data_IF_696376616587
#
_entry.id   IF_696376616587
#
_cell.length_a   1.000
_cell.length_b   1.000
_cell.length_c   1.000
_cell.angle_alpha   90.00
_cell.angle_beta   90.00
_cell.angle_gamma   90.00
#
_symmetry.space_group_name_H-M   'P 1'
#
loop_
_entity.id
_entity.type
_entity.pdbx_description
1 polymer ?
#
# COMPACT_ATOMS: atom_id res chain seq x y z
N UNK A 1 23.01 -15.07 5.20
CA UNK A 1 21.72 -15.26 5.57
C UNK A 1 21.31 -16.63 5.51
N UNK A 2 20.35 -16.97 6.71
CA UNK A 2 19.77 -18.71 6.30
C UNK A 2 18.56 -19.03 5.82
N UNK A 3 18.76 -19.89 4.78
CA UNK A 3 17.88 -19.99 3.80
C UNK A 3 16.06 -20.24 4.27
N UNK A 4 16.13 -19.84 5.59
CA UNK A 4 14.47 -19.33 6.44
C UNK A 4 14.44 -18.29 6.07
N UNK A 5 15.56 -17.32 6.33
CA UNK A 5 15.18 -16.08 6.23
C UNK A 5 15.29 -15.43 5.26
N UNK A 6 15.79 -16.24 3.61
CA UNK A 6 15.72 -15.59 2.27
C UNK A 6 14.10 -16.18 2.10
N UNK A 7 13.52 -17.48 2.44
CA UNK A 7 12.03 -17.60 1.97
C UNK A 7 11.10 -16.60 2.78
N UNK A 8 11.08 -16.50 4.12
CA UNK A 8 10.64 -14.93 5.17
C UNK A 8 10.61 -13.81 3.84
N UNK A 9 11.88 -13.44 3.64
CA UNK A 9 12.01 -12.37 2.78
C UNK A 9 11.43 -12.18 1.52
N UNK A 10 11.19 -13.29 0.77
CA UNK A 10 10.58 -13.55 -0.37
C UNK A 10 8.96 -13.32 -0.55
N UNK A 11 8.59 -14.25 0.92
CA UNK A 11 6.83 -14.21 1.01
C UNK A 11 6.56 -12.64 1.61
N UNK A 12 7.25 -11.83 2.00
CA UNK A 12 7.17 -10.43 2.77
C UNK A 12 7.26 -9.52 1.22
N UNK A 13 7.82 -9.78 0.30
CA UNK A 13 7.98 -9.17 -0.99
C UNK A 13 6.61 -9.46 -1.47
N UNK A 14 6.68 -10.66 -1.92
CA UNK A 14 5.64 -10.94 -2.55
C UNK A 14 3.98 -10.46 -1.85
N UNK A 15 3.73 -10.72 -0.52
CA UNK A 15 2.95 -10.06 0.07
C UNK A 15 2.45 -8.41 -0.20
N UNK A 16 3.74 -7.72 -0.05
CA UNK A 16 3.49 -6.62 -0.45
C UNK A 16 3.56 -5.80 -1.83
N UNK A 17 4.37 -6.38 -2.41
CA UNK A 17 4.38 -5.94 -3.97
C UNK A 17 4.30 -6.60 -5.44
N UNK A 18 3.62 -8.03 -4.85
CA UNK A 18 2.79 -8.65 -6.09
C UNK A 18 1.12 -9.07 -5.55
N UNK A 19 0.29 -8.15 -5.27
CA UNK A 19 -0.86 -8.44 -4.47
C UNK A 19 -1.55 -9.28 -5.79
N UNK A 20 -2.18 -10.13 -5.39
CA UNK A 20 -3.05 -10.90 -6.76
C UNK A 20 -4.24 -10.33 -7.13
N UNK A 21 -4.16 -9.03 -7.91
CA UNK A 21 -4.54 -8.44 -8.62
C UNK A 21 -3.97 -7.76 -10.12
N UNK A 22 -4.98 -7.46 -11.04
CA UNK A 22 -4.09 -6.48 -11.74
C UNK A 22 -5.41 -5.60 -12.31
N UNK A 23 -5.24 -4.59 -13.04
CA UNK A 23 -6.28 -3.14 -13.57
C UNK A 23 -6.21 -4.13 -14.69
N UNK A 24 -7.73 -3.64 -15.28
CA UNK A 24 -7.79 -3.71 -16.77
C UNK A 24 -8.00 -2.48 -17.31
N UNK A 25 -7.63 -2.39 -18.89
CA UNK A 25 -8.02 -1.48 -19.04
C UNK A 25 -9.50 -1.33 -19.90
N UNK A 26 -9.76 0.58 -19.60
CA UNK A 26 -10.66 0.51 -20.55
C UNK A 26 -10.82 2.10 -20.67
N UNK A 27 -11.61 2.65 -21.45
CA UNK A 27 -11.62 3.99 -21.36
C UNK A 27 -12.34 4.17 -20.87
N UNK A 28 -13.17 4.21 -20.08
CA UNK A 28 -14.38 4.56 -19.65
C UNK A 28 -13.88 5.12 -17.92
N UNK A 29 -13.66 6.76 -17.91
CA UNK A 29 -13.71 7.36 -16.78
C UNK A 29 -14.08 7.51 -15.90
N UNK A 30 -13.35 7.57 -14.61
CA UNK A 30 -14.20 7.68 -13.18
C UNK A 30 -13.35 8.76 -12.26
N UNK A 31 -14.04 9.52 -11.50
CA UNK A 31 -13.98 10.92 -10.60
C UNK A 31 -13.77 9.82 -8.89
N UNK A 32 -13.07 9.63 -7.94
CA UNK A 32 -13.05 9.05 -7.05
C UNK A 32 -12.28 10.45 -6.36
N UNK A 33 -12.38 10.01 -4.92
CA UNK A 33 -12.17 10.95 -3.73
C UNK A 33 -11.36 10.10 -2.91
N UNK A 34 -10.35 9.92 -2.75
CA UNK A 34 -9.71 9.29 -1.54
C UNK A 34 -9.44 10.46 -0.71
N UNK A 35 -9.73 9.66 0.86
CA UNK A 35 -9.60 10.45 2.36
C UNK A 35 -8.68 9.74 2.94
N UNK A 36 -8.00 10.17 3.14
CA UNK A 36 -6.70 8.94 4.93
C UNK A 36 -7.32 9.48 5.54
N UNK A 37 -8.56 8.55 6.26
CA UNK A 37 -9.13 8.54 7.59
C UNK A 37 -8.74 7.84 8.69
N UNK A 38 -7.16 7.96 8.33
CA UNK A 38 -6.11 6.84 9.40
C UNK A 38 -5.84 8.04 10.01
N UNK A 39 -4.88 8.48 10.93
CA UNK A 39 -4.02 8.91 11.45
C UNK A 39 -2.07 8.55 11.12
N UNK A 40 -2.35 7.95 10.39
CA UNK A 40 -0.59 7.48 9.71
C UNK A 40 -1.00 8.02 8.10
N UNK A 41 0.63 7.95 7.65
CA UNK A 41 0.22 8.68 6.15
C UNK A 41 0.91 7.31 5.63
N UNK A 42 -0.20 7.73 4.58
CA UNK A 42 -0.62 6.04 3.49
C UNK A 42 0.16 6.69 2.03
N UNK A 43 1.02 5.36 1.66
CA UNK A 43 1.32 5.97 0.14
C UNK A 43 0.13 5.19 -0.62
N UNK A 44 -0.49 5.82 -1.48
CA UNK A 44 -2.09 5.29 -2.51
C UNK A 44 -1.12 4.73 -4.06
N UNK A 45 -1.50 3.31 -3.71
CA UNK A 45 -0.49 2.98 -5.21
C UNK A 45 -1.39 1.83 -6.14
N UNK A 46 -1.22 2.68 -7.35
CA UNK A 46 -2.27 1.70 -8.50
C UNK A 46 -1.25 0.31 -8.97
N UNK A 47 -2.49 -0.63 -8.96
CA UNK A 47 -1.93 -2.02 -9.20
C UNK A 47 -2.19 -1.93 -11.28
N UNK A 48 -0.78 -2.03 -11.75
CA UNK A 48 -0.78 -1.61 -12.95
C UNK A 48 -1.31 -3.06 -13.79
N UNK A 49 -1.65 -3.18 -15.23
CA UNK A 49 -1.88 -4.14 -15.58
C UNK A 49 -1.55 -5.53 -15.80
N UNK A 50 0.06 -5.74 -15.24
CA UNK A 50 1.17 -6.69 -15.18
C UNK A 50 0.47 -7.17 -13.23
N UNK A 51 0.20 -6.54 -12.56
CA UNK A 51 -0.21 -6.82 -11.53
C UNK A 51 0.97 -6.09 -10.34
N UNK A 52 1.89 -5.27 -10.67
CA UNK A 52 3.16 -4.63 -10.38
C UNK A 52 2.26 -3.03 -9.54
N UNK A 53 3.09 -2.99 -8.10
CA UNK A 53 2.72 -1.77 -7.51
C UNK A 53 3.26 -0.70 -8.15
N UNK A 54 2.21 0.30 -8.51
CA UNK A 54 3.00 1.58 -8.80
C UNK A 54 2.49 2.59 -8.07
N UNK A 55 3.77 3.14 -7.17
CA UNK A 55 3.44 4.12 -6.72
C UNK A 55 2.71 5.69 -7.13
N UNK A 56 1.93 5.80 -6.31
CA UNK A 56 1.06 6.98 -7.37
C UNK A 56 1.25 8.15 -6.67
N UNK A 57 0.53 8.60 -5.17
CA UNK A 57 0.70 9.53 -4.03
C UNK A 57 0.84 9.13 -2.90
N UNK A 58 1.52 10.26 -2.00
CA UNK A 58 1.81 10.18 -0.39
C UNK A 58 0.36 10.97 0.19
N UNK A 59 -0.43 10.13 0.57
CA UNK A 59 -1.80 11.12 1.44
C UNK A 59 -1.48 10.78 3.19
N UNK A 60 -0.73 12.09 3.54
CA UNK A 60 -1.13 12.57 4.95
C UNK A 60 -2.42 12.06 5.54
N UNK A 61 -2.32 11.88 6.98
CA UNK A 61 -3.73 12.03 7.54
C UNK A 61 -4.36 13.11 7.90
N UNK A 62 -5.42 12.83 7.58
CA UNK A 62 -7.20 13.15 7.02
C UNK A 62 -6.85 14.27 5.47
N UNK A 63 -5.59 13.84 5.37
CA UNK A 63 -5.47 14.71 3.35
C UNK A 63 -6.13 13.51 2.33
N UNK A 64 -6.81 14.69 1.72
CA UNK A 64 -7.73 14.62 0.67
C UNK A 64 -6.91 14.76 -0.98
N UNK A 65 -7.51 13.97 -1.80
CA UNK A 65 -6.95 13.85 -3.11
C UNK A 65 -8.53 13.45 -3.75
N UNK A 66 -8.40 14.34 -4.77
CA UNK A 66 -9.69 13.70 -5.62
C UNK A 66 -8.64 13.16 -7.13
N UNK A 67 -8.98 12.28 -7.34
CA UNK A 67 -8.69 11.54 -9.11
C UNK A 67 -9.52 11.38 -10.18
N UNK A 68 -8.76 11.24 -10.86
CA UNK A 68 -9.64 11.10 -12.52
C UNK A 68 -8.68 9.41 -12.86
N UNK A 69 -9.44 8.37 -12.85
CA UNK A 69 -8.59 6.65 -12.97
C UNK A 69 -10.20 6.22 -14.24
N UNK A 70 -9.41 4.52 -14.44
CA UNK A 70 -10.69 4.36 -15.27
C UNK A 70 -11.50 3.17 -14.15
N UNK A 71 -12.34 2.37 -14.58
CA UNK A 71 -13.23 1.21 -15.00
C UNK A 71 -12.18 0.44 -14.88
N UNK A 72 -12.06 -0.74 -13.89
CA UNK A 72 -11.07 -2.32 -13.90
C UNK A 72 -9.70 -1.59 -13.41
N UNK A 73 -9.92 -0.12 -12.69
CA UNK A 73 -8.30 0.17 -11.87
C UNK A 73 -8.34 -0.75 -10.57
N UNK A 74 -7.21 -1.37 -10.15
CA UNK A 74 -7.08 -1.54 -8.78
C UNK A 74 -6.40 -0.84 -7.69
N UNK A 75 -6.53 -0.46 -6.80
CA UNK A 75 -5.75 0.88 -5.71
C UNK A 75 -5.83 -0.12 -4.50
N UNK A 76 -4.70 -0.02 -4.11
CA UNK A 76 -4.10 -0.37 -2.77
C UNK A 76 -3.15 0.96 -1.87
N UNK A 77 -4.06 1.24 -0.22
CA UNK A 77 -3.28 2.12 0.38
C UNK A 77 -2.47 1.42 1.28
N UNK A 78 -1.14 1.77 1.46
CA UNK A 78 0.09 1.08 2.55
C UNK A 78 0.56 2.41 3.36
N UNK A 79 0.31 1.49 4.63
CA UNK A 79 1.19 2.57 6.02
C UNK A 79 2.85 2.45 5.85
N UNK A 80 2.89 3.69 5.28
CA UNK A 80 4.50 3.90 5.50
C UNK A 80 5.29 3.66 6.47
N UNK A 81 4.61 3.97 7.96
CA UNK A 81 5.31 3.35 8.65
C UNK A 81 5.74 2.05 9.15
N UNK A 82 5.04 0.93 8.12
CA UNK A 82 5.05 -0.40 8.63
C UNK A 82 4.99 -1.32 7.34
N UNK A 83 4.30 -1.04 5.96
CA UNK A 83 3.57 -1.54 5.01
C UNK A 83 3.06 -2.36 5.02
N UNK A 84 1.73 -2.51 6.29
CA UNK A 84 0.63 -2.43 5.90
C UNK A 84 -0.13 -2.31 5.50
N UNK A 85 -1.45 -2.99 4.82
CA UNK A 85 -2.32 -2.82 3.85
C UNK A 85 -3.42 -1.69 4.93
N UNK A 86 -4.10 -0.57 3.96
CA UNK A 86 -4.99 -0.07 4.69
C UNK A 86 -6.08 -0.65 4.32
N UNK A 87 -7.60 -0.61 4.93
CA UNK A 87 -8.74 -1.08 4.30
C UNK A 87 -9.72 0.23 3.66
N UNK A 88 -9.99 -0.02 2.86
CA UNK A 88 -11.09 0.78 1.94
C UNK A 88 -12.72 0.43 2.43
N UNK A 89 -13.20 1.65 3.08
CA UNK A 89 -14.65 2.19 2.93
C UNK A 89 -15.40 2.18 1.80
N UNK A 90 -16.79 1.65 1.43
CA UNK A 90 -17.55 0.83 2.43
C UNK A 90 -17.04 -0.43 2.83
N UNK A 91 -16.44 -0.91 1.68
CA UNK A 91 -16.06 -2.76 1.51
C UNK A 91 -14.91 -3.61 2.49
N UNK A 92 -14.35 -2.45 3.21
CA UNK A 92 -13.28 -3.05 4.22
C UNK A 92 -12.33 -4.13 3.54
N UNK A 93 -12.01 -3.74 2.04
CA UNK A 93 -10.88 -4.54 1.85
C UNK A 93 -9.84 -3.94 1.63
N UNK A 94 -8.57 -4.63 1.16
CA UNK A 94 -7.38 -4.01 1.25
C UNK A 94 -7.31 -3.59 -0.40
N UNK A 95 -7.80 -3.87 -1.16
CA UNK A 95 -8.13 -3.74 -2.68
C UNK A 95 -9.41 -3.20 -3.21
N UNK A 96 -8.88 -1.89 -3.31
CA UNK A 96 -10.42 -1.16 -3.99
C UNK A 96 -10.41 -1.22 -5.37
N UNK A 97 -11.33 -1.95 -6.20
CA UNK A 97 -11.37 -2.27 -7.29
C UNK A 97 -12.51 -1.44 -8.13
N UNK A 98 -12.43 -0.73 -8.61
CA UNK A 98 -13.38 -0.09 -9.67
C UNK A 98 -14.27 -0.95 -10.68
N UNK A 99 -15.26 -1.67 -10.14
CA UNK A 99 -16.13 -2.48 -10.82
C UNK A 99 -16.68 -1.71 -11.65
N UNK A 100 -17.58 -0.36 -11.45
CA UNK A 100 -18.62 0.10 -12.08
C UNK A 100 -18.45 1.12 -12.46
N UNK A 101 -18.55 2.01 -13.49
CA UNK A 101 -18.59 3.53 -13.47
C UNK A 101 -19.69 4.58 -12.47
N UNK A 102 -18.88 5.68 -11.93
CA UNK A 102 -20.10 6.67 -10.57
C UNK A 102 -20.50 7.62 -11.80
N UNK A 103 -21.67 7.86 -11.71
CA UNK A 103 -22.68 9.15 -12.08
C UNK A 103 -22.22 9.93 -11.33
N UNK A 104 -21.51 10.01 -10.07
CA UNK A 104 -21.04 11.07 -9.54
C UNK A 104 -19.70 10.91 -8.68
N UNK A 105 -18.65 11.81 -8.43
CA UNK A 105 -17.67 11.55 -7.50
C UNK A 105 -17.53 10.47 -6.60
N UNK A 106 -17.10 9.57 -6.64
CA UNK A 106 -17.34 8.16 -5.50
C UNK A 106 -16.06 8.68 -4.32
N UNK A 107 -16.59 8.99 -3.28
CA UNK A 107 -15.89 8.89 -1.77
C UNK A 107 -15.32 7.50 -1.36
N UNK A 108 -14.49 7.46 -1.45
CA UNK A 108 -13.71 6.09 -0.78
C UNK A 108 -12.76 6.69 0.40
N UNK A 109 -13.01 6.34 1.94
CA UNK A 109 -12.37 6.25 2.81
C UNK A 109 -10.93 5.36 3.04
N UNK A 110 -9.81 5.62 3.23
CA UNK A 110 -8.94 4.82 3.63
C UNK A 110 -9.17 4.74 4.62
N UNK A 111 -9.07 3.58 5.67
CA UNK A 111 -8.84 3.08 7.45
C UNK A 111 -7.40 2.10 7.40
N UNK A 112 -6.94 2.26 9.21
CA UNK A 112 -6.34 1.28 9.50
C UNK A 112 -8.02 0.07 9.99
N UNK A 113 -7.25 -1.59 9.68
CA UNK A 113 -7.82 -2.76 10.03
C UNK A 113 -8.32 -2.03 11.27
N UNK A 114 -8.84 -2.42 12.32
CA UNK A 114 -9.30 -2.36 13.64
C UNK A 114 -8.31 -3.89 14.22
N UNK A 115 -7.17 -3.59 14.71
CA UNK A 115 -6.03 -4.60 14.81
C UNK A 115 -6.84 -5.73 16.63
N UNK A 116 -6.99 -6.72 16.38
CA UNK A 116 -7.03 -7.30 17.44
C UNK A 116 -5.68 -7.01 18.72
N UNK A 117 -6.23 -7.19 19.93
CA UNK A 117 -5.43 -7.23 21.11
C UNK A 117 -4.06 -7.44 20.68
N UNK A 118 -3.86 -8.82 20.03
CA UNK A 118 -2.77 -9.44 19.91
C UNK A 118 -1.64 -8.72 18.76
N UNK A 119 -2.31 -8.43 17.57
CA UNK A 119 -1.82 -7.63 16.38
C UNK A 119 -1.26 -6.08 16.76
N UNK A 120 -2.18 -5.36 18.47
CA UNK A 120 -1.66 -4.50 18.44
C UNK A 120 -0.51 -4.46 19.17
N UNK A 121 -0.06 -5.73 20.10
CA UNK A 121 0.93 -5.72 21.00
C UNK A 121 1.71 -6.19 19.75
N UNK A 122 1.99 -7.10 18.96
CA UNK A 122 3.07 -7.16 18.08
C UNK A 122 3.25 -6.26 17.48
N UNK A 123 2.72 -4.78 17.14
CA UNK A 123 2.95 -3.77 16.24
C UNK A 123 3.91 -3.04 17.74
N UNK A 124 3.01 -2.96 18.36
CA UNK A 124 4.03 -2.09 19.72
C UNK A 124 5.53 -2.61 20.12
N UNK A 125 5.86 -3.96 20.51
CA UNK A 125 7.12 -4.45 20.77
C UNK A 125 7.58 -4.62 19.27
N UNK A 126 7.09 -4.84 18.22
CA UNK A 126 8.03 -4.09 16.90
C UNK A 126 8.74 -3.21 17.17
N UNK A 127 7.78 -1.73 16.93
CA UNK A 127 8.14 -0.85 16.84
C UNK A 127 9.25 -0.36 17.67
N UNK A 128 9.35 -0.94 19.02
CA UNK A 128 9.93 -1.07 19.97
C UNK A 128 11.56 -1.71 19.51
N UNK A 129 11.50 -2.26 18.84
CA UNK A 129 12.50 -3.64 18.68
C UNK A 129 13.32 -3.04 17.11
N UNK A 130 12.70 -2.54 16.56
CA UNK A 130 12.74 -2.58 14.95
C UNK A 130 14.38 -2.16 14.29
N UNK A 131 14.84 -1.47 15.58
CA UNK A 131 16.43 -1.06 14.90
C UNK A 131 17.26 -2.95 15.13
N UNK A 132 16.61 -3.57 16.08
CA UNK A 132 17.58 -4.71 16.27
C UNK A 132 17.20 -6.32 15.97
N UNK A 133 16.42 -6.29 14.48
CA UNK A 133 16.49 -7.59 14.21
C UNK A 133 16.00 -9.33 14.85
N UNK A 134 17.01 -9.34 15.77
CA UNK A 134 17.60 -10.19 16.27
C UNK A 134 17.37 -10.14 17.63
N UNK A 135 16.84 -8.62 18.62
CA UNK A 135 16.37 -8.62 19.93
C UNK A 135 14.80 -9.58 20.16
N UNK A 136 13.98 -9.93 19.33
CA UNK A 136 13.07 -10.79 19.75
C UNK A 136 13.29 -12.22 20.34
N UNK A 137 14.42 -12.95 19.20
CA UNK A 137 15.12 -13.88 19.87
C UNK A 137 15.38 -13.95 21.55
N UNK A 138 15.26 -12.85 22.21
CA UNK A 138 16.47 -12.68 23.45
C UNK A 138 14.61 -12.78 24.96
N UNK A 139 13.69 -12.36 23.62
CA UNK A 139 12.21 -12.21 25.07
C UNK A 139 11.92 -13.56 25.44
N UNK A 140 11.79 -13.98 26.60
CA UNK A 140 11.09 -14.46 27.62
C UNK A 140 9.53 -15.24 27.05
N UNK A 141 9.40 -15.28 25.41
CA UNK A 141 8.41 -15.33 25.31
C UNK A 141 8.04 -16.32 24.44
N UNK A 142 6.73 -17.08 24.09
CA UNK A 142 6.43 -18.56 22.66
C UNK A 142 7.53 -17.89 21.33
N UNK A 143 7.86 -18.83 21.19
CA UNK A 143 8.51 -18.66 19.71
C UNK A 143 7.54 -18.37 18.50
N UNK A 144 5.92 -18.59 18.68
CA UNK A 144 5.46 -18.16 17.51
C UNK A 144 5.13 -16.74 17.60
N UNK A 145 5.45 -16.36 18.53
CA UNK A 145 4.90 -14.97 19.18
C UNK A 145 6.12 -13.93 18.66
N UNK A 146 7.53 -14.34 18.92
CA UNK A 146 9.09 -14.18 18.64
C UNK A 146 8.82 -13.90 17.03
N UNK A 147 8.03 -14.60 16.19
CA UNK A 147 8.14 -15.01 14.74
C UNK A 147 7.30 -13.76 14.57
N UNK A 148 5.91 -13.67 14.88
CA UNK A 148 5.07 -12.86 14.60
C UNK A 148 6.13 -11.07 14.42
N UNK A 149 6.29 -10.90 15.84
CA UNK A 149 7.08 -9.75 15.90
C UNK A 149 8.17 -9.52 14.77
N UNK A 150 9.43 -10.49 14.31
CA UNK A 150 10.30 -10.87 13.35
C UNK A 150 9.50 -10.23 12.47
N UNK A 151 8.48 -10.91 11.76
CA UNK A 151 7.58 -10.74 10.82
C UNK A 151 7.26 -9.39 10.88
N UNK A 152 6.23 -8.61 11.91
CA UNK A 152 6.30 -6.98 11.37
C UNK A 152 7.71 -6.37 11.25
N UNK A 153 9.01 -6.74 12.02
CA UNK A 153 10.08 -5.90 12.17
C UNK A 153 10.92 -5.90 10.49
N UNK A 154 10.41 -6.94 9.85
CA UNK A 154 11.35 -7.54 8.37
C UNK A 154 9.80 -6.65 7.42
N UNK A 155 8.60 -6.81 7.57
CA UNK A 155 7.93 -6.19 6.76
C UNK A 155 8.26 -4.27 6.99
N UNK A 156 8.32 -3.79 8.17
CA UNK A 156 8.57 -2.70 8.61
C UNK A 156 9.87 -2.23 7.36
N UNK A 157 10.96 -3.14 7.84
CA UNK A 157 12.12 -2.82 6.50
C UNK A 157 12.21 -2.88 5.25
N UNK A 158 11.84 -4.29 4.87
CA UNK A 158 11.73 -4.37 4.13
C UNK A 158 10.77 -3.27 2.48
N UNK A 159 9.84 -2.76 3.62
CA UNK A 159 9.34 -1.58 2.89
C UNK A 159 9.48 -0.17 2.88
N UNK A 160 10.51 0.07 3.82
CA UNK A 160 10.94 1.57 3.71
C UNK A 160 12.09 1.64 3.10
N UNK A 161 13.29 -0.13 2.62
CA UNK A 161 13.98 0.10 1.81
C UNK A 161 12.82 0.42 0.08
N UNK A 162 12.47 -0.11 0.20
CA UNK A 162 11.64 -0.50 -1.02
C UNK A 162 10.82 1.28 -1.66
N UNK A 163 10.67 2.05 -0.28
CA UNK A 163 10.26 3.20 -0.83
C UNK A 163 11.15 3.90 -1.82
N UNK A 164 12.75 3.61 -1.43
CA UNK A 164 13.82 4.27 -2.43
C UNK A 164 13.77 3.83 -3.77
N UNK A 165 13.14 2.64 -4.20
CA UNK A 165 13.58 2.24 -5.23
C UNK A 165 12.10 2.05 -6.05
N UNK A 166 10.41 1.84 -6.00
CA UNK A 166 9.71 1.99 -6.49
C UNK A 166 9.25 3.29 -7.15
N UNK A 167 9.19 2.67 -8.44
CA UNK A 167 8.85 3.31 -9.54
C UNK A 167 7.63 4.36 -9.01
N UNK A 168 8.10 5.96 -9.34
CA UNK A 168 7.06 6.80 -8.68
C UNK A 168 6.56 7.61 -9.80
N UNK A 169 5.45 7.66 -10.16
CA UNK A 169 5.11 8.57 -11.05
C UNK A 169 5.39 10.16 -10.99
N UNK A 170 6.40 10.30 -11.60
CA UNK A 170 7.53 11.70 -11.63
C UNK A 170 6.69 12.97 -12.25
N UNK A 171 5.32 12.58 -12.73
CA UNK A 171 4.94 13.85 -13.19
C UNK A 171 3.81 14.38 -12.78
N UNK A 172 4.00 15.30 -11.18
CA UNK A 172 3.34 15.79 -10.79
C UNK A 172 4.25 17.71 -11.47
N UNK A 173 3.93 18.44 -11.79
CA UNK A 173 3.93 19.78 -12.10
C UNK A 173 2.80 20.57 -11.11
N UNK A 174 3.73 21.03 -10.03
CA UNK A 174 2.74 22.26 -9.18
C UNK A 174 1.37 21.38 -8.42
N UNK A 175 2.05 21.52 -7.01
CA UNK A 175 0.83 21.28 -6.06
C UNK A 175 -0.06 22.73 -6.37
N UNK A 176 -1.36 22.39 -6.68
CA UNK A 176 -2.15 23.69 -6.59
C UNK A 176 -3.16 23.05 -5.18
N UNK A 177 -3.79 24.53 -4.77
CA UNK A 177 -4.28 24.22 -3.84
C UNK A 177 -5.96 23.42 -3.43
N UNK A 178 -5.83 22.62 -4.75
CA UNK A 178 -6.97 21.68 -4.74
C UNK A 178 -6.85 20.38 -5.10
N UNK A 179 -5.64 19.59 -4.89
CA UNK A 179 -5.19 18.52 -5.14
C UNK A 179 -6.03 17.19 -5.80
N UNK A 180 -5.94 17.87 -7.15
CA UNK A 180 -6.94 17.10 -8.26
C UNK A 180 -5.81 16.22 -8.79
N UNK A 181 -5.76 15.48 -9.13
CA UNK A 181 -4.68 14.39 -9.72
C UNK A 181 -5.18 13.33 -11.14
N UNK A 182 -4.79 13.23 -11.93
CA UNK A 182 -4.74 12.53 -12.88
C UNK A 182 -4.29 11.29 -13.16
N UNK A 183 -5.01 9.87 -13.33
CA UNK A 183 -4.15 9.08 -13.54
C UNK A 183 -4.01 8.93 -15.03
N UNK A 184 -2.06 9.14 -15.20
CA UNK A 184 -1.43 8.84 -16.17
C UNK A 184 -1.01 7.66 -16.58
N UNK A 185 -1.64 6.81 -17.17
CA UNK A 185 -1.33 5.26 -17.76
C UNK A 185 0.22 5.60 -18.00
N UNK A 186 1.42 4.54 -17.88
CA UNK A 186 2.11 4.07 -19.20
C UNK A 186 2.15 4.52 -20.13
N UNK A 187 2.50 5.24 -20.95
CA UNK A 187 2.30 4.91 -22.62
C UNK A 187 3.52 3.79 -22.70
N UNK A 188 2.47 2.82 -23.26
CA UNK A 188 3.70 1.96 -24.05
C UNK A 188 4.16 2.60 -25.27
N UNK A 189 5.84 2.33 -25.09
CA UNK A 189 6.42 2.84 -26.34
C UNK A 189 6.13 1.73 -27.01
N UNK A 190 5.20 2.27 -28.12
CA UNK A 190 4.87 1.44 -29.59
C UNK A 190 6.14 0.98 -30.20
N UNK A 191 6.35 -0.69 -29.73
CA UNK A 191 7.59 -1.08 -29.92
C UNK A 191 7.19 -1.49 -31.56
N UNK A 192 6.74 -0.51 -32.39
CA UNK A 192 6.69 -0.29 -33.88
C UNK A 192 7.61 -0.06 -34.63
N UNK A 193 8.00 -1.28 -35.28
CA UNK A 193 9.58 -1.32 -36.37
C UNK A 193 11.22 -1.54 -35.74
#
# INVERSE_FOLDING_TARGET
>A
MSLKESRINSFILEEIFAPRYKSIRSVQEVNIRFINNSRDTVDLCWIDFQGNLVRYLKLGSHEVVKLTTFTGHCWIARFIRNGAAAQFLPGRNEVFVITTPFLHTAVVFIIQKVPTLFEAVVEHIGELLHENQYAPHRLPIPELVKFDIYFYIRRKQIYQTALFVLPFQRNFSRRNHNNVARLREPLEIDDTE
#
